data_IF_143751292302
#
_entry.id   IF_143751292302
#
_cell.length_a   1.000
_cell.length_b   1.000
_cell.length_c   1.000
_cell.angle_alpha   90.00
_cell.angle_beta   90.00
_cell.angle_gamma   90.00
#
_symmetry.space_group_name_H-M   'P 1'
#
loop_
_entity.id
_entity.type
_entity.pdbx_description
1 polymer ?
#
# COMPACT_ATOMS: atom_id res chain seq x y z
N UNK A 1 11.16 9.88 4.49
CA UNK A 1 11.74 9.42 3.00
C UNK A 1 11.58 10.74 2.41
N UNK A 2 12.51 11.16 1.41
CA UNK A 2 12.20 12.45 0.62
C UNK A 2 11.67 12.08 -0.45
N UNK A 3 11.36 13.62 -1.12
CA UNK A 3 10.43 13.08 -2.51
C UNK A 3 11.00 12.52 -3.26
N UNK A 4 12.45 12.85 -3.65
CA UNK A 4 13.46 12.58 -4.70
C UNK A 4 13.18 10.85 -4.55
N UNK A 5 13.73 10.60 -3.57
CA UNK A 5 13.58 9.21 -3.21
C UNK A 5 12.45 8.09 -3.82
N UNK A 6 11.11 8.71 -3.39
CA UNK A 6 9.61 8.47 -3.90
C UNK A 6 9.76 8.68 -5.34
N UNK A 7 10.16 9.42 -6.16
CA UNK A 7 10.36 10.00 -7.81
C UNK A 7 10.96 8.68 -8.24
N UNK A 8 12.59 8.57 -7.29
CA UNK A 8 13.03 7.59 -8.32
C UNK A 8 13.08 6.51 -8.36
N UNK A 9 12.45 5.86 -7.04
CA UNK A 9 12.05 4.38 -6.80
C UNK A 9 10.65 3.81 -7.89
N UNK A 10 10.07 5.00 -8.12
CA UNK A 10 8.86 5.25 -8.72
C UNK A 10 9.14 5.28 -10.30
N UNK A 11 10.06 5.60 -10.81
CA UNK A 11 10.84 6.01 -11.93
C UNK A 11 11.00 4.53 -12.66
N UNK A 12 12.07 3.77 -11.44
CA UNK A 12 12.28 2.16 -11.74
C UNK A 12 10.91 1.51 -11.68
N UNK A 13 10.31 1.59 -11.06
CA UNK A 13 8.61 0.71 -10.99
C UNK A 13 8.49 0.62 -12.40
N UNK A 14 8.24 2.17 -12.84
CA UNK A 14 7.94 2.36 -14.37
C UNK A 14 8.43 1.78 -15.46
N UNK A 15 9.89 1.48 -15.42
CA UNK A 15 10.73 1.12 -16.58
C UNK A 15 10.51 -0.28 -16.78
N UNK A 16 9.59 -1.00 -15.99
CA UNK A 16 9.00 -2.59 -16.65
C UNK A 16 8.08 -2.56 -17.58
N UNK A 17 7.70 -3.09 -18.39
CA UNK A 17 6.80 -3.01 -19.46
C UNK A 17 5.35 -3.11 -19.25
N UNK A 18 5.35 -4.30 -18.29
CA UNK A 18 3.93 -4.23 -17.35
C UNK A 18 4.64 -5.27 -16.03
N UNK A 19 4.23 -5.06 -14.98
CA UNK A 19 4.09 -6.14 -13.94
C UNK A 19 3.10 -6.95 -13.26
N UNK A 20 2.34 -7.40 -14.52
CA UNK A 20 1.12 -8.49 -14.44
C UNK A 20 1.68 -9.60 -14.12
N UNK A 21 0.86 -10.37 -13.24
CA UNK A 21 1.37 -11.58 -12.63
C UNK A 21 1.88 -12.54 -13.17
N UNK A 22 1.38 -12.71 -14.38
CA UNK A 22 1.30 -14.01 -15.50
C UNK A 22 2.22 -14.05 -16.56
N UNK A 23 3.24 -12.86 -16.18
CA UNK A 23 4.55 -12.66 -17.14
C UNK A 23 5.76 -12.48 -16.42
N UNK A 24 6.48 -12.76 -16.89
CA UNK A 24 8.17 -12.41 -16.23
C UNK A 24 8.45 -11.27 -15.52
N UNK A 25 7.98 -10.27 -16.33
CA UNK A 25 8.03 -9.05 -15.85
C UNK A 25 7.56 -8.66 -14.64
N UNK A 26 6.69 -9.42 -14.18
CA UNK A 26 5.82 -9.09 -12.93
C UNK A 26 6.87 -9.94 -11.71
N UNK A 27 7.42 -10.68 -12.60
CA UNK A 27 8.42 -11.75 -11.22
C UNK A 27 9.54 -11.42 -11.05
N UNK A 28 10.21 -10.13 -12.02
CA UNK A 28 11.26 -9.59 -11.58
C UNK A 28 10.92 -8.22 -10.94
N UNK A 29 10.04 -7.36 -11.20
CA UNK A 29 9.82 -6.53 -10.46
C UNK A 29 9.29 -6.26 -9.13
N UNK A 30 8.92 -8.02 -8.53
CA UNK A 30 8.60 -8.14 -6.90
C UNK A 30 9.88 -8.26 -6.66
N UNK A 31 11.43 -8.61 -7.11
CA UNK A 31 12.22 -8.56 -6.59
C UNK A 31 13.03 -7.36 -6.52
N UNK A 32 12.55 -6.50 -6.97
CA UNK A 32 13.29 -5.23 -7.25
C UNK A 32 12.88 -4.23 -5.46
N UNK A 33 11.66 -4.51 -4.94
CA UNK A 33 11.76 -4.02 -3.86
C UNK A 33 12.96 -3.97 -2.71
N UNK A 34 13.28 -3.01 -2.17
CA UNK A 34 14.29 -2.47 -1.02
C UNK A 34 13.62 -2.52 0.29
N UNK A 35 13.83 -3.16 1.51
CA UNK A 35 13.60 -2.09 2.84
C UNK A 35 14.61 -1.72 3.11
N UNK A 36 14.66 -0.99 4.14
CA UNK A 36 15.84 -0.38 4.93
C UNK A 36 15.54 -0.15 6.19
N UNK A 37 16.04 -0.20 7.24
CA UNK A 37 15.61 0.03 8.87
C UNK A 37 16.99 0.89 9.02
N UNK A 38 16.85 1.21 10.34
CA UNK A 38 17.86 1.94 11.55
C UNK A 38 18.20 1.11 11.90
N UNK A 39 19.68 1.46 12.41
CA UNK A 39 20.30 0.22 12.97
C UNK A 39 19.91 -0.44 14.31
N UNK A 40 19.23 0.15 15.08
CA UNK A 40 18.45 -0.19 16.09
C UNK A 40 17.44 -1.05 16.07
N UNK A 41 16.98 -1.13 15.00
CA UNK A 41 15.17 -1.80 14.56
C UNK A 41 15.91 -2.88 13.57
N UNK A 42 15.49 -4.14 14.11
CA UNK A 42 15.36 -5.56 13.50
C UNK A 42 14.73 -5.92 12.30
N UNK A 43 15.44 -5.85 11.13
CA UNK A 43 14.25 -5.89 10.03
C UNK A 43 14.77 -7.42 9.36
N UNK A 44 13.45 -7.79 8.55
CA UNK A 44 13.51 -9.11 8.07
C UNK A 44 12.94 -8.62 7.10
N UNK A 45 13.00 -9.61 5.56
CA UNK A 45 12.51 -9.64 4.71
C UNK A 45 11.82 -10.91 4.70
N UNK A 46 10.31 -11.19 4.31
CA UNK A 46 10.12 -12.54 3.70
C UNK A 46 9.41 -12.17 2.22
N UNK A 47 10.04 -13.20 1.04
CA UNK A 47 9.81 -13.10 -0.16
C UNK A 47 8.39 -14.42 0.06
N UNK A 48 7.13 -14.29 -0.24
CA UNK A 48 6.13 -15.05 -0.18
C UNK A 48 5.56 -15.05 -1.32
N UNK A 49 6.01 -16.76 -1.17
CA UNK A 49 5.79 -17.70 -3.01
C UNK A 49 4.52 -18.13 -2.87
N UNK A 50 3.59 -17.83 -4.05
CA UNK A 50 2.40 -18.23 -4.48
C UNK A 50 2.48 -19.19 -5.70
N UNK A 51 1.14 -20.05 -5.66
CA UNK A 51 0.87 -20.87 -6.98
C UNK A 51 0.79 -19.96 -8.24
N UNK A 52 1.22 -18.67 -8.62
CA UNK A 52 1.80 -17.88 -9.41
C UNK A 52 3.19 -17.63 -9.46
N UNK A 53 3.71 -16.78 -10.06
CA UNK A 53 5.27 -16.65 -10.56
C UNK A 53 6.21 -15.61 -9.42
N UNK A 54 4.88 -14.43 -9.87
CA UNK A 54 4.82 -13.14 -8.74
C UNK A 54 4.69 -13.62 -7.36
N UNK A 55 5.59 -13.12 -6.47
CA UNK A 55 5.62 -12.81 -5.33
C UNK A 55 5.37 -11.88 -4.50
N UNK A 56 4.72 -12.02 -3.57
CA UNK A 56 4.05 -11.01 -2.54
C UNK A 56 5.69 -10.79 -1.56
N UNK A 57 5.97 -9.37 -1.07
CA UNK A 57 7.86 -8.98 -0.27
C UNK A 57 6.67 -8.76 1.13
N UNK A 58 7.19 -8.79 2.51
CA UNK A 58 6.89 -8.86 4.00
C UNK A 58 8.11 -8.01 4.48
N UNK A 59 7.84 -7.29 4.34
CA UNK A 59 9.17 -6.28 5.35
C UNK A 59 8.85 -6.27 6.48
N UNK A 60 9.19 -7.18 7.98
CA UNK A 60 8.89 -6.74 9.37
C UNK A 60 9.94 -6.39 9.84
N UNK A 61 9.53 -5.69 10.58
CA UNK A 61 10.64 -4.14 11.66
C UNK A 61 9.59 -4.84 13.30
N UNK A 62 11.09 -5.28 14.29
CA UNK A 62 10.64 -6.11 15.32
C UNK A 62 10.58 -3.98 16.55
N UNK A 63 10.15 -4.43 17.62
CA UNK A 63 9.88 -2.97 18.23
C UNK A 63 11.51 -3.13 18.51
N UNK A 64 11.63 -1.76 18.51
CA UNK A 64 13.26 -0.93 19.37
C UNK A 64 13.63 -1.66 20.62
N UNK A 65 14.74 -1.79 20.26
CA UNK A 65 15.40 -2.61 21.63
C UNK A 65 15.31 -2.06 22.96
N UNK A 66 14.89 -0.50 23.19
CA UNK A 66 15.07 0.17 23.73
C UNK A 66 13.42 0.22 24.72
N UNK A 67 12.33 -0.25 23.49
CA UNK A 67 10.81 -0.03 23.85
C UNK A 67 10.04 -1.30 24.10
N UNK A 68 11.34 -2.67 24.12
CA UNK A 68 10.64 -3.95 24.67
C UNK A 68 9.60 -3.35 26.10
N UNK A 69 8.37 -3.77 25.87
CA UNK A 69 7.67 -3.35 27.22
C UNK A 69 8.24 -4.17 28.33
N UNK A 70 8.38 -4.28 29.48
CA UNK A 70 8.42 -5.46 30.60
C UNK A 70 7.65 -6.79 29.87
N UNK A 71 8.17 -7.81 30.11
CA UNK A 71 7.88 -9.03 28.95
C UNK A 71 6.22 -9.41 29.32
N UNK A 72 5.69 -8.70 29.82
CA UNK A 72 4.27 -9.31 30.15
C UNK A 72 3.26 -8.43 28.95
N UNK A 73 3.24 -7.97 28.09
CA UNK A 73 1.99 -7.37 26.90
C UNK A 73 3.16 -7.35 25.71
N UNK A 74 2.89 -8.58 25.18
CA UNK A 74 2.98 -9.04 23.62
C UNK A 74 1.87 -7.67 23.02
N UNK A 75 2.18 -6.58 22.31
CA UNK A 75 1.13 -5.93 21.65
C UNK A 75 0.84 -7.14 20.19
N UNK A 76 -0.14 -7.04 19.73
CA UNK A 76 -0.72 -6.97 18.35
C UNK A 76 0.70 -6.47 16.92
N UNK A 77 0.55 -7.15 15.66
CA UNK A 77 1.32 -6.77 14.79
C UNK A 77 0.09 -5.80 13.82
N UNK A 78 0.77 -4.59 13.64
CA UNK A 78 0.28 -3.48 12.78
C UNK A 78 1.11 -3.71 11.13
N UNK A 79 -0.27 -3.93 10.35
CA UNK A 79 0.37 -4.31 8.88
C UNK A 79 0.07 -2.72 8.05
N UNK A 80 1.15 -2.46 7.21
CA UNK A 80 0.55 -1.46 6.11
C UNK A 80 1.02 -1.84 4.95
N UNK A 81 0.32 -1.72 3.98
CA UNK A 81 0.32 -2.18 2.50
C UNK A 81 -0.19 -1.87 1.48
N UNK A 82 0.41 -2.63 0.22
CA UNK A 82 0.35 -1.75 -0.90
C UNK A 82 0.32 -3.10 -2.13
N UNK A 83 -0.15 -3.03 -3.22
CA UNK A 83 -0.04 -4.30 -4.09
C UNK A 83 1.37 -3.51 -5.15
N UNK A 84 1.89 -4.46 -6.07
CA UNK A 84 3.27 -4.64 -6.34
C UNK A 84 2.72 -4.64 -8.34
N UNK A 85 1.94 -5.36 -8.50
CA UNK A 85 1.70 -5.70 -9.80
C UNK A 85 0.68 -4.45 -11.00
N UNK A 86 0.52 -4.70 -11.64
CA UNK A 86 -0.36 -3.67 -12.67
C UNK A 86 -1.06 -4.56 -13.37
N UNK A 87 -2.16 -4.43 -14.14
CA UNK A 87 -2.75 -4.64 -15.32
C UNK A 87 -3.17 -3.46 -16.27
N UNK A 88 -3.39 -3.74 -17.69
CA UNK A 88 -4.13 -3.24 -18.61
C UNK A 88 -5.23 -3.73 -19.05
N UNK A 89 -6.58 -3.46 -18.61
CA UNK A 89 -7.73 -3.67 -19.04
C UNK A 89 -8.31 -3.38 -20.47
N UNK A 90 -7.69 -3.00 -21.41
CA UNK A 90 -7.70 -2.68 -23.20
C UNK A 90 -6.74 -4.00 -23.27
N UNK A 91 -5.90 -3.75 -23.24
CA UNK A 91 -4.63 -4.94 -23.83
C UNK A 91 -3.85 -5.67 -22.37
N UNK A 92 -4.20 -6.66 -21.70
CA UNK A 92 -3.39 -7.36 -20.72
C UNK A 92 -2.10 -7.65 -21.15
N UNK A 93 -1.59 -7.53 -22.21
CA UNK A 93 0.11 -7.96 -22.86
C UNK A 93 0.46 -6.60 -22.71
N UNK A 94 -0.35 -5.35 -22.94
CA UNK A 94 -0.13 -3.98 -23.31
C UNK A 94 0.78 -3.14 -22.02
N UNK A 95 1.64 -1.98 -22.13
CA UNK A 95 2.35 -1.71 -21.33
C UNK A 95 1.18 -0.53 -20.19
N UNK A 96 1.56 -1.02 -19.12
CA UNK A 96 1.07 -0.02 -18.09
C UNK A 96 1.93 -0.23 -16.66
N UNK A 97 1.74 1.39 -16.25
CA UNK A 97 2.40 1.41 -15.10
C UNK A 97 1.40 1.84 -13.83
N UNK A 98 1.10 0.59 -12.90
CA UNK A 98 0.38 1.07 -11.86
C UNK A 98 0.60 1.64 -10.92
N UNK A 99 0.68 2.21 -10.01
CA UNK A 99 1.52 3.32 -9.07
C UNK A 99 0.86 3.68 -7.90
N UNK A 100 1.29 2.31 -7.27
CA UNK A 100 0.74 2.78 -5.93
C UNK A 100 2.39 3.07 -5.45
N UNK A 101 2.34 4.24 -4.40
CA UNK A 101 3.45 4.91 -3.79
C UNK A 101 4.02 3.90 -3.02
N UNK A 102 5.06 3.15 -3.42
CA UNK A 102 5.97 2.16 -2.23
C UNK A 102 5.94 2.97 -0.64
N UNK A 103 5.28 2.45 -0.17
CA UNK A 103 5.00 2.40 1.41
C UNK A 103 7.06 1.93 1.67
N UNK A 104 7.66 2.57 1.19
CA UNK A 104 9.12 2.14 1.96
C UNK A 104 9.57 2.06 3.11
N UNK A 105 9.42 1.48 3.66
CA UNK A 105 9.58 1.13 5.24
C UNK A 105 10.72 1.87 6.00
N UNK A 106 11.40 2.80 4.75
CA UNK A 106 12.73 3.38 5.24
C UNK A 106 12.45 4.83 6.19
N UNK A 107 13.12 5.18 7.35
CA UNK A 107 13.09 5.96 8.32
C UNK A 107 11.95 6.32 8.99
N UNK A 108 11.50 5.07 9.65
CA UNK A 108 10.86 4.97 10.99
C UNK A 108 11.71 5.89 12.17
N UNK A 109 11.76 7.19 12.50
CA UNK A 109 12.15 7.92 13.33
C UNK A 109 11.49 7.50 14.94
N UNK A 110 11.94 6.94 15.77
CA UNK A 110 11.21 6.74 16.83
C UNK A 110 10.88 5.22 17.50
N UNK A 111 10.59 5.19 19.09
CA UNK A 111 10.58 3.88 19.43
C UNK A 111 9.31 3.09 18.90
N UNK A 112 9.58 2.07 18.06
CA UNK A 112 8.53 0.97 18.10
C UNK A 112 8.40 0.12 18.88
N UNK A 113 6.92 0.19 19.27
CA UNK A 113 6.42 -0.74 20.53
C UNK A 113 5.54 -2.03 19.79
N UNK A 114 5.31 -2.18 19.15
CA UNK A 114 4.50 -3.26 18.32
C UNK A 114 5.58 -3.54 17.06
N UNK A 115 5.35 -4.74 16.62
CA UNK A 115 6.09 -5.21 15.30
C UNK A 115 5.15 -4.40 14.19
N UNK A 116 5.45 -4.05 13.36
CA UNK A 116 5.31 -3.27 12.17
C UNK A 116 5.52 -4.08 11.03
N UNK A 117 4.88 -4.42 9.89
CA UNK A 117 4.95 -4.94 8.82
C UNK A 117 4.82 -4.45 7.48
N UNK A 118 5.33 -4.14 6.78
CA UNK A 118 5.00 -3.59 5.26
C UNK A 118 4.94 -4.72 4.43
N UNK A 119 3.62 -4.64 3.42
CA UNK A 119 3.44 -6.09 2.70
C UNK A 119 3.20 -5.25 1.30
N UNK A 120 3.94 -5.91 0.24
CA UNK A 120 3.60 -5.68 -1.11
C UNK A 120 2.48 -6.75 -1.88
N UNK A 121 1.50 -6.73 -1.97
CA UNK A 121 1.14 -7.73 -2.59
C UNK A 121 1.32 -7.99 -3.76
N UNK A 122 1.49 -9.58 -4.49
CA UNK A 122 1.53 -9.67 -5.66
C UNK A 122 -0.45 -9.92 -5.73
N UNK A 123 -0.66 -10.06 -7.44
CA UNK A 123 -1.65 -10.11 -8.16
C UNK A 123 -3.11 -9.70 -7.67
N UNK A 124 -3.22 -8.32 -7.06
CA UNK A 124 -4.32 -7.55 -6.71
C UNK A 124 -5.00 -7.83 -7.98
N UNK A 125 -5.12 -7.47 -8.80
CA UNK A 125 -5.18 -7.20 -10.20
C UNK A 125 -5.75 -8.36 -10.61
N UNK A 126 -5.67 -9.60 -10.34
CA UNK A 126 -6.07 -10.72 -10.53
C UNK A 126 -7.28 -11.18 -9.39
N UNK A 127 -7.68 -10.77 -8.90
CA UNK A 127 -8.77 -10.49 -7.72
C UNK A 127 -8.25 -10.67 -6.18
N UNK A 128 -7.39 -10.03 -5.53
CA UNK A 128 -6.65 -9.93 -4.59
C UNK A 128 -5.71 -11.72 -3.94
N UNK A 129 -5.23 -11.94 -5.33
CA UNK A 129 -5.13 -13.25 -4.97
C UNK A 129 -3.65 -13.37 -3.82
N UNK A 130 -2.88 -12.46 -4.08
CA UNK A 130 -1.65 -12.28 -2.86
C UNK A 130 -1.94 -12.47 -1.84
N UNK A 131 -2.83 -10.73 -1.28
CA UNK A 131 -3.47 -10.73 0.33
C UNK A 131 -3.81 -11.95 0.75
N UNK A 132 -5.08 -12.56 -0.16
CA UNK A 132 -5.90 -13.72 0.27
C UNK A 132 -5.04 -14.70 0.70
N UNK A 133 -3.68 -15.36 -0.01
CA UNK A 133 -2.76 -16.61 0.61
C UNK A 133 -2.00 -15.92 1.73
N UNK A 134 -1.44 -14.98 2.06
CA UNK A 134 -0.98 -14.43 3.30
C UNK A 134 -2.14 -14.05 4.10
N UNK A 135 -3.13 -13.46 4.01
CA UNK A 135 -4.03 -13.72 4.99
C UNK A 135 -4.65 -15.15 5.49
N UNK A 136 -4.90 -16.02 4.82
CA UNK A 136 -5.10 -17.37 4.87
C UNK A 136 -4.34 -17.99 5.84
N UNK A 137 -2.69 -18.08 5.33
CA UNK A 137 -1.62 -18.25 6.42
C UNK A 137 -1.34 -17.62 7.53
N UNK A 138 -1.78 -16.56 7.80
CA UNK A 138 -1.52 -15.84 8.61
C UNK A 138 -2.74 -16.22 9.63
N UNK A 139 -4.26 -16.19 9.37
CA UNK A 139 -4.91 -17.24 9.82
C UNK A 139 -4.40 -18.58 10.62
N UNK A 140 -4.33 -19.19 9.62
CA UNK A 140 -3.74 -20.49 9.96
C UNK A 140 -2.56 -20.96 10.82
N UNK A 141 -1.89 -19.84 10.95
CA UNK A 141 -0.47 -19.43 11.79
C UNK A 141 -0.98 -18.72 13.45
N UNK A 142 -2.49 -18.68 13.31
CA UNK A 142 -2.61 -17.57 14.26
C UNK A 142 -2.24 -16.49 14.97
N UNK A 143 -1.56 -15.83 13.82
CA UNK A 143 -1.23 -14.40 14.23
C UNK A 143 -2.04 -12.95 14.66
N UNK A 144 -1.71 -12.23 15.60
CA UNK A 144 -2.49 -11.47 15.97
C UNK A 144 -1.98 -10.27 15.45
N UNK A 145 -2.88 -9.73 14.65
CA UNK A 145 -2.92 -8.67 13.78
C UNK A 145 -3.79 -8.00 14.35
N UNK A 146 -3.55 -6.43 14.84
CA UNK A 146 -4.02 -5.71 15.37
C UNK A 146 -4.96 -4.26 14.26
N UNK A 147 -4.54 -4.19 13.44
CA UNK A 147 -5.00 -3.52 12.44
C UNK A 147 -3.98 -3.60 11.32
N UNK A 148 -4.66 -3.59 10.00
CA UNK A 148 -4.34 -2.87 8.39
C UNK A 148 -4.86 -1.88 7.93
N UNK A 149 -3.62 -0.93 7.45
CA UNK A 149 -3.75 -0.08 6.81
C UNK A 149 -3.42 -0.73 5.02
N UNK A 150 -4.41 -0.06 3.96
CA UNK A 150 -4.60 0.23 2.70
C UNK A 150 -3.88 1.07 1.94
N UNK A 151 -2.68 1.49 1.21
CA UNK A 151 -2.51 2.24 0.36
C UNK A 151 -2.22 1.80 -0.95
N UNK A 152 -3.45 2.19 -2.18
CA UNK A 152 -3.73 2.11 -3.05
C UNK A 152 -4.57 3.15 -3.97
N UNK A 153 -3.62 3.60 -4.98
CA UNK A 153 -3.30 4.95 -5.52
C UNK A 153 -3.21 6.25 -5.10
N UNK A 154 -2.13 6.76 -4.79
CA UNK A 154 -1.94 7.45 -3.84
C UNK A 154 -0.99 9.14 -4.10
N UNK A 155 -1.66 9.21 -5.51
CA UNK A 155 0.06 10.05 -6.22
C UNK A 155 -0.78 11.29 -7.31
N UNK A 156 -1.95 10.84 -7.86
CA UNK A 156 -2.74 11.55 -8.71
C UNK A 156 -3.50 12.78 -8.37
N UNK A 157 -3.20 13.85 -8.99
CA UNK A 157 -4.44 14.98 -8.31
C UNK A 157 -4.85 15.47 -9.51
N UNK A 158 -5.85 15.64 -9.48
CA UNK A 158 -6.57 16.45 -10.70
C UNK A 158 -6.59 17.85 -10.63
N UNK A 159 -6.16 18.29 -12.23
CA UNK A 159 -5.99 19.61 -12.51
C UNK A 159 -6.86 20.63 -11.76
N UNK A 160 -6.29 21.57 -11.56
CA UNK A 160 -7.13 22.73 -10.85
C UNK A 160 -8.14 21.88 -9.66
N UNK A 161 -7.16 21.49 -8.61
CA UNK A 161 -8.39 20.65 -7.46
C UNK A 161 -6.73 20.90 -6.34
N UNK A 162 -7.37 20.34 -5.43
CA UNK A 162 -6.77 20.47 -3.97
C UNK A 162 -6.17 18.88 -3.48
N UNK A 163 -4.58 18.61 -3.64
CA UNK A 163 -4.26 17.22 -2.90
C UNK A 163 -5.04 17.11 -1.55
N UNK A 164 -5.69 15.98 -1.47
CA UNK A 164 -6.96 15.96 -0.77
C UNK A 164 -6.74 14.30 -0.56
N UNK A 165 -6.31 13.59 0.85
CA UNK A 165 -6.03 12.42 1.37
C UNK A 165 -7.84 12.16 2.01
N UNK A 166 -8.18 11.09 1.20
CA UNK A 166 -9.29 9.91 0.73
C UNK A 166 -9.48 8.66 1.24
N UNK A 167 -10.20 8.52 2.71
CA UNK A 167 -9.98 7.49 3.33
C UNK A 167 -11.58 6.81 2.65
N UNK A 168 -11.40 5.47 2.49
CA UNK A 168 -12.61 4.76 2.76
C UNK A 168 -13.61 4.39 3.13
N UNK A 169 -14.84 4.53 3.33
CA UNK A 169 -16.14 4.35 4.22
C UNK A 169 -16.52 3.28 4.55
N UNK A 170 -16.44 2.55 3.65
CA UNK A 170 -17.49 1.20 3.42
C UNK A 170 -16.53 0.00 3.24
N UNK A 171 -16.68 -1.50 4.24
CA UNK A 171 -16.49 -2.57 3.95
C UNK A 171 -14.95 -2.67 4.55
N UNK A 172 -15.00 -1.15 5.96
CA UNK A 172 -13.25 -1.26 6.89
C UNK A 172 -14.00 -1.40 8.08
N UNK A 173 -13.18 -0.98 8.76
CA UNK A 173 -13.07 -0.32 10.32
C UNK A 173 -13.99 0.90 10.79
N UNK A 174 -15.48 1.25 10.89
CA UNK A 174 -15.40 2.52 11.21
C UNK A 174 -14.65 3.55 12.14
N UNK A 175 -14.69 2.71 13.17
CA UNK A 175 -13.63 3.32 14.62
C UNK A 175 -12.34 3.79 14.05
N UNK A 176 -11.76 2.89 13.49
CA UNK A 176 -10.32 2.79 13.47
C UNK A 176 -9.87 3.94 12.04
N UNK A 177 -10.92 3.91 10.99
CA UNK A 177 -10.72 4.56 10.04
C UNK A 177 -11.01 6.11 10.04
N UNK A 178 -12.27 6.42 11.09
CA UNK A 178 -12.18 8.00 11.90
C UNK A 178 -10.98 8.27 12.91
N UNK A 179 -10.56 7.08 13.36
CA UNK A 179 -9.52 7.73 13.89
C UNK A 179 -8.47 7.88 13.45
N UNK A 180 -7.88 7.56 12.40
CA UNK A 180 -7.10 7.63 11.29
C UNK A 180 -7.26 8.81 10.89
N UNK A 181 -9.03 9.17 10.28
CA UNK A 181 -9.17 10.50 9.28
C UNK A 181 -8.26 11.91 10.13
N UNK A 182 -8.82 11.87 11.87
CA UNK A 182 -8.47 12.46 12.57
C UNK A 182 -6.91 12.84 13.12
N UNK A 183 -6.06 11.78 13.05
CA UNK A 183 -4.80 11.80 13.32
C UNK A 183 -4.39 12.21 11.59
N UNK A 184 -4.77 11.93 10.46
CA UNK A 184 -4.41 12.73 9.36
C UNK A 184 -4.38 14.17 9.36
N UNK A 185 -6.03 14.59 9.97
CA UNK A 185 -5.96 16.10 9.96
C UNK A 185 -4.94 16.79 10.95
N UNK A 186 -4.56 16.26 11.70
CA UNK A 186 -3.72 16.84 13.13
C UNK A 186 -2.31 17.17 12.40
N UNK A 187 -1.89 15.51 11.79
CA UNK A 187 -0.61 15.49 11.37
C UNK A 187 0.23 15.92 9.69
N UNK A 188 -0.73 16.41 9.27
CA UNK A 188 -1.02 16.59 7.53
C UNK A 188 -1.59 18.14 7.47
N UNK A 189 -0.96 19.25 6.46
CA UNK A 189 -1.34 20.45 5.88
C UNK A 189 -2.10 19.57 4.82
N UNK A 190 -2.68 18.86 4.44
CA UNK A 190 -3.51 18.00 3.46
C UNK A 190 -4.61 18.13 4.09
N UNK A 191 -6.17 18.63 3.34
CA UNK A 191 -7.76 18.48 3.26
C UNK A 191 -7.78 16.93 3.50
N UNK A 192 -8.47 16.11 4.17
CA UNK A 192 -8.67 14.94 4.71
C UNK A 192 -10.35 14.82 4.60
N UNK A 193 -11.09 13.83 3.46
CA UNK A 193 -11.84 13.49 3.74
C UNK A 193 -12.19 11.97 3.35
N UNK A 194 -13.63 11.47 3.66
CA UNK A 194 -14.23 10.09 3.44
C UNK A 194 -14.94 9.73 1.98
N UNK A 195 -15.23 8.89 1.80
CA UNK A 195 -15.72 8.08 0.37
C UNK A 195 -15.81 6.75 0.03
N UNK A 196 -17.03 6.55 -0.14
CA UNK A 196 -17.13 5.31 -0.37
C UNK A 196 -16.44 4.68 -1.97
N UNK A 197 -16.47 3.28 -1.72
CA UNK A 197 -15.77 2.17 -3.13
C UNK A 197 -17.28 2.27 -3.48
N UNK A 198 -16.95 2.24 -5.21
CA UNK A 198 -18.51 1.73 -5.94
C UNK A 198 -18.34 0.55 -5.59
N UNK A 199 -19.57 0.19 -6.15
CA UNK A 199 -20.01 -1.23 -6.32
C UNK A 199 -19.28 -1.96 -7.09
N UNK A 200 -18.52 -2.96 -6.39
CA UNK A 200 -17.09 -3.91 -7.34
C UNK A 200 -15.85 -3.22 -7.04
N UNK A 201 -15.58 -1.89 -6.77
CA UNK A 201 -14.33 -1.21 -5.84
C UNK A 201 -14.08 -2.33 -5.20
N UNK A 202 -12.61 -2.66 -5.24
CA UNK A 202 -11.68 -3.59 -4.33
C UNK A 202 -10.31 -3.02 -4.19
N UNK A 203 -9.88 -3.91 -3.35
CA UNK A 203 -8.23 -3.72 -2.71
C UNK A 203 -7.68 -4.82 -1.74
N UNK A 204 -6.63 -5.03 -1.26
CA UNK A 204 -5.98 -5.71 -0.72
C UNK A 204 -6.51 -5.63 0.62
N UNK A 205 -7.02 -4.56 1.27
CA UNK A 205 -7.73 -4.13 2.61
C UNK A 205 -9.14 -5.44 2.90
N UNK A 206 -9.63 -6.08 1.74
CA UNK A 206 -10.85 -6.48 1.76
C UNK A 206 -10.68 -8.14 2.28
N UNK A 207 -9.25 -8.46 1.96
CA UNK A 207 -8.62 -10.09 2.07
C UNK A 207 -8.42 -10.19 3.88
N UNK A 208 -8.19 -9.16 4.36
CA UNK A 208 -8.04 -8.53 5.83
C UNK A 208 -9.50 -8.19 6.45
N UNK A 209 -10.13 -7.77 5.72
CA UNK A 209 -11.23 -7.34 6.87
C UNK A 209 -12.42 -8.56 6.72
N UNK A 210 -12.18 -9.79 5.79
CA UNK A 210 -13.35 -10.44 5.90
C UNK A 210 -12.41 -11.71 6.91
N UNK A 211 -11.31 -11.44 7.20
CA UNK A 211 -10.90 -12.32 8.39
C UNK A 211 -11.09 -11.53 9.84
N UNK A 212 -11.91 -10.49 10.06
CA UNK A 212 -11.92 -9.72 11.00
C UNK A 212 -10.97 -9.41 11.59
N UNK A 213 -10.29 -8.85 10.53
CA UNK A 213 -8.91 -7.78 11.53
C UNK A 213 -9.46 -6.72 11.05
N UNK A 214 -9.88 -5.22 11.88
CA UNK A 214 -9.62 -3.91 12.12
C UNK A 214 -8.74 -3.60 10.54
N UNK A 215 -8.99 -2.58 9.72
CA UNK A 215 -8.58 -1.85 8.43
C UNK A 215 -9.27 -0.69 8.00
N UNK A 216 -8.32 0.00 7.56
CA UNK A 216 -8.31 1.19 6.75
C UNK A 216 -7.77 1.33 5.89
N UNK A 217 -8.01 2.02 4.71
CA UNK A 217 -8.28 1.82 3.37
C UNK A 217 -7.86 3.89 3.03
N UNK A 218 -6.83 4.32 2.41
CA UNK A 218 -6.71 5.48 1.91
C UNK A 218 -6.28 5.63 0.38
N UNK A 219 -6.88 6.82 -0.22
CA UNK A 219 -6.55 6.76 -1.67
C UNK A 219 -6.05 8.15 -1.63
N UNK A 220 -5.83 8.40 -3.36
CA UNK A 220 -5.40 9.69 -3.81
C UNK A 220 -6.74 10.53 -3.93
N UNK A 221 -7.63 10.33 -4.10
CA UNK A 221 -9.13 10.82 -4.35
C UNK A 221 -10.27 10.16 -4.03
N UNK A 222 -11.64 10.98 -4.34
CA UNK A 222 -13.11 10.09 -4.22
C UNK A 222 -12.96 9.24 -5.52
N UNK A 223 -13.02 7.75 -5.15
CA UNK A 223 -13.03 7.24 -6.42
C UNK A 223 -14.23 6.68 -7.19
N UNK A 224 -15.33 7.50 -6.43
CA UNK A 224 -16.70 7.46 -7.25
C UNK A 224 -16.97 8.32 -8.09
N UNK A 225 -16.04 9.98 -7.90
CA UNK A 225 -16.83 11.08 -8.21
C UNK A 225 -15.19 11.48 -9.29
N UNK A 226 -14.12 11.50 -8.81
CA UNK A 226 -12.87 11.93 -9.46
C UNK A 226 -11.78 10.92 -9.22
N UNK A 227 -12.21 9.84 -9.71
CA UNK A 227 -11.30 8.81 -10.41
C UNK A 227 -9.52 9.66 -11.20
N UNK A 228 -8.44 8.94 -10.56
CA UNK A 228 -7.94 8.66 -11.79
C UNK A 228 -8.30 8.55 -13.20
N UNK A 229 -8.53 9.17 -13.98
CA UNK A 229 -9.03 8.35 -15.32
C UNK A 229 -8.14 7.78 -16.17
N UNK A 230 -7.05 6.94 -16.13
CA UNK A 230 -5.84 6.78 -16.81
C UNK A 230 -5.27 5.26 -16.08
N UNK A 231 -6.13 4.56 -15.19
CA UNK A 231 -5.76 3.69 -14.59
C UNK A 231 -6.38 2.67 -15.21
N UNK A 232 -5.37 1.20 -15.59
CA UNK A 232 -5.43 0.42 -15.95
C UNK A 232 -5.04 0.58 -17.33
N UNK A 233 -4.66 1.74 -17.88
CA UNK A 233 -4.49 1.90 -19.30
C UNK A 233 -3.20 1.77 -19.79
N UNK A 234 -2.92 2.44 -20.89
CA UNK A 234 -0.91 2.43 -21.33
C UNK A 234 -0.76 4.17 -20.59
N UNK A 235 -1.71 5.00 -20.07
CA UNK A 235 -1.84 6.29 -20.03
C UNK A 235 -1.42 6.54 -18.27
N UNK A 236 -1.64 5.58 -17.83
CA UNK A 236 -1.13 5.48 -16.20
C UNK A 236 0.18 5.51 -16.30
N UNK A 237 0.89 6.76 -15.68
CA UNK A 237 2.54 7.21 -15.87
C UNK A 237 2.71 8.25 -15.14
N UNK A 238 4.13 8.34 -14.68
CA UNK A 238 4.44 9.39 -13.81
C UNK A 238 4.27 11.01 -14.55
N UNK A 239 4.00 10.51 -15.87
CA UNK A 239 3.52 12.14 -16.44
C UNK A 239 2.70 11.86 -17.07
N UNK A 240 1.81 12.88 -16.83
CA UNK A 240 -0.14 12.81 -16.96
C UNK A 240 -0.18 14.13 -17.97
N UNK A 241 -1.38 14.22 -19.19
CA UNK A 241 -1.51 14.79 -19.58
C UNK A 241 -2.51 15.67 -19.36
N UNK A 242 -3.65 15.63 -18.28
CA UNK A 242 -4.35 16.01 -17.50
C UNK A 242 -4.27 15.55 -16.06
N UNK A 243 -3.73 16.66 -14.86
CA UNK A 243 -3.48 16.54 -13.66
C UNK A 243 -1.86 16.37 -13.34
N UNK A 244 -1.73 16.36 -12.10
CA UNK A 244 -0.16 16.02 -11.54
C UNK A 244 0.05 15.72 -10.15
N UNK A 245 1.52 14.54 -10.07
CA UNK A 245 1.61 13.56 -9.34
C UNK A 245 2.25 14.88 -8.48
N UNK A 246 1.69 15.07 -7.29
CA UNK A 246 1.87 15.82 -6.51
C UNK A 246 2.94 15.55 -5.17
N UNK A 247 4.25 15.35 -4.70
CA UNK A 247 5.13 14.99 -4.02
C UNK A 247 4.74 16.31 -3.40
N UNK A 248 4.61 17.35 -3.26
CA UNK A 248 4.83 18.80 -2.66
C UNK A 248 4.48 18.56 -1.11
N UNK A 249 5.48 18.61 -0.28
CA UNK A 249 5.59 18.66 0.82
C UNK A 249 5.64 20.37 0.87
N UNK A 250 4.49 20.85 1.55
CA UNK A 250 4.45 22.97 1.93
C UNK A 250 5.52 22.73 2.78
N UNK A 251 6.57 23.28 3.15
CA UNK A 251 7.76 23.67 4.14
C UNK A 251 7.19 24.58 5.07
#
# INVERSE_FOLDING_TARGET
MKVEEMVHNLDNLTTFYNRHYRFQYGAHSSRWIIAGAPPDVHLSLEMFTHEFPQISVIARFEPTRRSKPNHAIKMPVINLASHLDSANYESPQGKTVYLSVEVKACRMKGLLRSVVEFHWYATEEGGLLGSQDIVSEYVYQRRDIGAMIQFDMTAYVHKNTTPTMTFITNNVDTPLTNWTMKLATEYSSSPVTGAELFPGGVSDHLSWHRAGVPVVCATESDPGRTPNPYIHTVDDRTVVKEGEFSFTVRN
#
